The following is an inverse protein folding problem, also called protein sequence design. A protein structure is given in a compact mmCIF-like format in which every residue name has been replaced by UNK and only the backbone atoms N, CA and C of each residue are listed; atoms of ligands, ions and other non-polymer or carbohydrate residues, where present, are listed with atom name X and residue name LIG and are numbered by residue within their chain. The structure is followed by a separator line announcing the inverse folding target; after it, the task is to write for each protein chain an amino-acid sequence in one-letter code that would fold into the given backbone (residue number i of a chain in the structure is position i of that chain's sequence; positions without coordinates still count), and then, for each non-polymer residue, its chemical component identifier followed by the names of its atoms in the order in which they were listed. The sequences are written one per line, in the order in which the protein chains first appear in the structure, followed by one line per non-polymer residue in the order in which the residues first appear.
data_IF_278055815262
#
_entry.id   IF_278055815262
#
_cell.length_a   1.000
_cell.length_b   1.000
_cell.length_c   1.000
_cell.angle_alpha   90.00
_cell.angle_beta   90.00
_cell.angle_gamma   90.00
#
_symmetry.space_group_name_H-M   'P 1'
#
loop_
_entity.id
_entity.type
_entity.pdbx_description
1 polymer ?
#
# COMPACT_ATOMS: atom_id res chain seq x y z
N UNK A 1 20.22 -0.72 -5.74
CA UNK A 1 18.67 -0.40 -4.89
C UNK A 1 19.18 0.89 -4.05
N UNK A 2 17.88 1.34 -3.91
CA UNK A 2 17.35 2.48 -3.42
C UNK A 2 17.61 1.78 -1.38
N UNK A 3 18.08 2.86 -0.72
CA UNK A 3 17.92 2.56 0.65
C UNK A 3 17.27 3.14 1.60
N UNK A 4 16.30 3.95 0.52
CA UNK A 4 14.84 4.90 1.76
C UNK A 4 13.67 3.75 1.13
N UNK A 5 13.63 2.76 1.82
CA UNK A 5 12.89 2.12 1.32
C UNK A 5 12.00 2.08 2.49
N UNK A 6 10.81 2.40 2.21
CA UNK A 6 9.62 2.03 3.44
C UNK A 6 8.57 1.21 2.87
N UNK A 7 8.06 0.04 3.22
CA UNK A 7 7.03 -0.91 3.05
C UNK A 7 6.25 -1.37 3.96
N UNK A 8 4.91 -1.23 3.40
CA UNK A 8 3.98 -1.45 4.55
C UNK A 8 3.43 -3.01 4.18
N UNK A 9 3.05 -3.74 5.21
CA UNK A 9 2.34 -5.42 4.98
C UNK A 9 1.63 -5.52 6.28
N UNK A 10 1.44 -6.80 6.24
CA UNK A 10 0.34 -7.46 7.03
C UNK A 10 1.27 -9.05 7.64
N UNK A 11 1.25 -9.18 8.53
CA UNK A 11 1.95 -10.66 8.76
C UNK A 11 0.99 -11.81 8.37
N UNK A 12 -0.28 -11.92 8.39
CA UNK A 12 -0.58 -12.84 7.75
C UNK A 12 -1.00 -12.96 6.55
N UNK A 13 -0.97 -11.97 5.79
CA UNK A 13 -1.34 -12.25 4.14
C UNK A 13 -0.16 -12.98 3.12
N UNK A 14 -0.13 -13.70 2.68
CA UNK A 14 0.37 -14.30 1.93
C UNK A 14 1.28 -13.79 0.90
N UNK A 15 0.35 -12.78 0.11
CA UNK A 15 0.96 -11.97 -0.58
C UNK A 15 2.37 -11.13 -0.42
N UNK A 16 2.14 -10.77 1.43
CA UNK A 16 2.92 -9.73 1.70
C UNK A 16 4.16 -10.95 1.86
N UNK A 17 3.77 -11.84 2.58
CA UNK A 17 5.02 -12.86 2.43
C UNK A 17 5.58 -13.18 1.05
N UNK A 18 5.03 -13.45 0.50
CA UNK A 18 6.30 -13.13 -1.29
C UNK A 18 6.55 -11.95 -1.64
N UNK A 19 6.30 -10.98 -1.34
CA UNK A 19 6.68 -9.44 -1.46
C UNK A 19 8.09 -9.56 -0.88
N UNK A 20 7.83 -9.49 0.87
CA UNK A 20 9.18 -9.69 1.88
C UNK A 20 10.38 -10.59 1.11
N UNK A 21 9.97 -11.85 0.67
CA UNK A 21 10.92 -12.36 -0.05
C UNK A 21 11.33 -11.92 -1.20
N UNK A 22 10.65 -11.44 -2.16
CA UNK A 22 11.41 -10.76 -3.30
C UNK A 22 11.88 -9.53 -2.61
N UNK A 23 11.85 -8.82 -1.84
CA UNK A 23 12.51 -7.37 -1.13
C UNK A 23 13.69 -8.00 -0.83
N UNK A 24 14.09 -9.00 -0.26
CA UNK A 24 15.04 -9.71 0.54
C UNK A 24 16.13 -10.16 -0.19
N UNK A 25 15.17 -10.62 -1.58
CA UNK A 25 16.45 -11.37 -2.78
C UNK A 25 16.74 -9.75 -3.46
N UNK A 26 16.25 -8.77 -3.23
CA UNK A 26 16.52 -7.56 -4.17
C UNK A 26 17.49 -7.03 -3.19
N UNK A 27 17.84 -7.44 -2.16
CA UNK A 27 19.20 -6.77 -1.14
C UNK A 27 18.31 -5.78 -0.16
N UNK A 28 17.19 -5.52 -0.20
CA UNK A 28 16.51 -4.49 0.66
C UNK A 28 16.24 -5.50 2.03
N UNK A 29 16.60 -4.74 3.14
CA UNK A 29 16.91 -5.21 4.21
C UNK A 29 15.53 -4.08 5.44
N UNK A 30 14.96 -3.35 4.75
CA UNK A 30 13.79 -2.72 5.29
C UNK A 30 13.02 -3.54 5.89
N UNK A 31 12.86 -3.31 7.87
CA UNK A 31 11.60 -3.94 7.82
C UNK A 31 10.19 -3.84 7.86
N UNK A 32 9.43 -5.01 8.06
CA UNK A 32 7.82 -4.34 7.63
C UNK A 32 6.90 -3.29 8.29
N UNK A 33 6.19 -2.69 7.84
CA UNK A 33 5.64 -1.43 8.92
C UNK A 33 4.29 -2.80 9.04
N UNK A 34 3.93 -3.01 10.28
CA UNK A 34 2.32 -3.39 10.29
C UNK A 34 1.43 -2.41 9.83
N UNK A 35 0.97 -2.06 8.49
CA UNK A 35 -0.34 -1.97 8.04
C UNK A 35 -1.43 -1.86 9.28
N UNK A 36 -1.59 -3.07 10.12
CA UNK A 36 -2.67 -2.50 11.05
C UNK A 36 -2.40 -1.77 12.66
N UNK A 37 -1.07 -2.38 12.82
CA UNK A 37 -0.53 -1.55 14.13
C UNK A 37 -0.13 -0.20 13.93
N UNK A 38 0.70 0.21 12.90
CA UNK A 38 0.77 1.15 12.32
C UNK A 38 0.23 1.65 10.93
N UNK A 39 -0.88 1.81 10.54
CA UNK A 39 -1.77 2.34 9.60
C UNK A 39 -0.74 3.67 8.88
N UNK A 40 -0.99 3.83 7.55
CA UNK A 40 -0.52 4.75 6.93
C UNK A 40 -1.50 6.10 7.44
N UNK A 41 -0.80 7.63 7.58
CA UNK A 41 -1.74 8.34 7.92
C UNK A 41 -2.50 9.55 6.92
N UNK A 42 -3.52 9.83 7.24
CA UNK A 42 -3.74 10.78 6.04
C UNK A 42 -2.93 11.35 4.95
N UNK A 43 -1.89 11.92 5.83
CA UNK A 43 -1.34 12.95 5.15
C UNK A 43 0.16 12.06 4.05
N UNK A 44 0.50 10.91 4.39
CA UNK A 44 0.87 9.79 3.73
C UNK A 44 0.87 9.20 2.78
N UNK A 45 -0.78 8.91 2.69
CA UNK A 45 -1.88 8.56 2.16
C UNK A 45 -1.82 9.72 0.46
N UNK A 46 -2.04 11.07 1.05
CA UNK A 46 -1.86 12.29 0.23
C UNK A 46 -0.69 12.10 -0.42
N UNK A 47 0.19 12.23 0.05
CA UNK A 47 2.00 12.24 -0.45
C UNK A 47 1.89 11.14 -1.58
N UNK A 48 1.61 9.77 -0.71
CA UNK A 48 1.89 8.77 -1.77
C UNK A 48 1.05 8.47 -3.19
N UNK A 49 -0.06 8.75 -2.92
CA UNK A 49 -1.01 8.66 -3.82
C UNK A 49 -0.83 9.42 -5.12
N UNK A 50 -0.56 10.88 -4.73
CA UNK A 50 -0.07 12.09 -5.69
C UNK A 50 1.38 11.42 -6.29
N UNK A 51 2.25 11.14 -5.44
CA UNK A 51 3.81 10.18 -6.12
C UNK A 51 2.77 9.45 -7.32
N UNK A 52 2.15 8.80 -6.89
CA UNK A 52 1.91 7.55 -7.70
C UNK A 52 1.11 7.23 -8.96
N UNK A 53 0.82 8.65 -8.60
CA UNK A 53 -0.24 8.91 -10.21
C UNK A 53 -1.14 8.14 -10.51
N UNK A 54 -1.71 7.17 -9.40
CA UNK A 54 -2.70 6.09 -9.57
C UNK A 54 -4.22 6.53 -9.15
N UNK A 55 -4.81 5.85 -9.78
CA UNK A 55 -6.41 6.48 -8.67
C UNK A 55 -6.52 6.26 -7.68
N UNK A 56 -6.78 6.84 -6.66
CA UNK A 56 -6.92 6.38 -5.63
C UNK A 56 -7.66 5.14 -5.02
N UNK A 57 -8.73 5.05 -5.66
CA UNK A 57 -9.44 3.46 -5.22
C UNK A 57 -8.08 1.93 -5.35
N UNK A 58 -6.99 2.11 -6.10
CA UNK A 58 -6.25 1.29 -5.70
C UNK A 58 -5.52 1.07 -4.43
N UNK A 59 -5.66 2.21 -3.94
CA UNK A 59 -5.08 2.04 -2.59
C UNK A 59 -6.03 1.52 -1.20
N UNK A 60 -6.95 1.11 -2.16
CA UNK A 60 -8.28 0.07 -1.24
C UNK A 60 -7.89 -1.77 -1.33
N UNK A 61 -8.22 -1.74 -0.31
CA UNK A 61 -7.86 -3.64 -0.43
C UNK A 61 -9.85 -3.71 -0.84
N UNK A 62 -10.03 -3.51 -2.31
CA UNK A 62 -11.17 -3.83 -3.05
C UNK A 62 -11.55 -5.48 -2.88
N UNK A 63 -11.01 -6.08 -2.22
CA UNK A 63 -11.56 -7.91 -2.31
C UNK A 63 -11.32 -8.45 -0.63
N UNK A 64 -11.18 -6.93 0.24
CA UNK A 64 -11.31 -7.11 1.28
C UNK A 64 -12.06 -7.46 2.20
N UNK A 65 -12.92 -8.03 3.21
CA UNK A 65 -14.34 -8.24 4.05
C UNK A 65 -14.53 -6.29 4.42
N UNK A 66 -13.73 -5.94 4.95
CA UNK A 66 -14.18 -4.85 5.34
C UNK A 66 -14.85 -3.40 4.49
N UNK A 67 -13.79 -3.78 2.98
CA UNK A 67 -14.56 -2.69 1.68
C UNK A 67 -15.75 -3.53 2.14
N UNK A 68 -16.21 -4.53 2.17
CA UNK A 68 -17.55 -5.03 1.40
C UNK A 68 -18.57 -4.67 2.65
N UNK A 69 -17.94 -5.40 3.58
CA UNK A 69 -19.16 -4.54 5.34
C UNK A 69 -19.26 -3.21 5.01
N UNK A 70 -18.69 -2.33 4.29
CA UNK A 70 -19.18 -0.58 4.47
C UNK A 70 -19.77 -0.03 3.23
N UNK A 71 -19.62 -1.46 2.12
CA UNK A 71 -20.25 -0.86 1.18
C UNK A 71 -19.78 -0.02 0.42
N UNK A 72 -17.78 0.31 0.00
CA UNK A 72 -17.44 1.28 -0.35
C UNK A 72 -17.74 1.12 -2.08
N UNK A 73 -17.50 0.14 -2.31
CA UNK A 73 -18.03 -0.01 -4.05
C UNK A 73 -18.97 0.77 -4.36
N UNK A 74 -19.98 1.10 -3.37
CA UNK A 74 -20.77 1.97 -3.63
C UNK A 74 -20.78 3.84 -3.43
N UNK A 75 -19.74 3.68 -2.16
CA UNK A 75 -19.97 4.75 -1.44
C UNK A 75 -18.52 6.00 -1.75
N UNK A 76 -17.25 4.81 -2.42
CA UNK A 76 -16.29 5.98 -2.70
C UNK A 76 -16.57 7.19 -3.75
N UNK A 77 -17.23 6.96 -4.85
CA UNK A 77 -17.49 7.41 -5.96
C UNK A 77 -18.13 8.93 -5.40
N UNK A 78 -18.84 8.79 -4.40
CA UNK A 78 -19.51 10.22 -3.63
C UNK A 78 -18.72 10.72 -2.43
N UNK A 79 -17.34 10.10 -1.95
CA UNK A 79 -15.91 10.89 -1.23
C UNK A 79 -16.04 11.91 -1.66
N UNK A 80 -14.78 12.82 -1.09
CA UNK A 80 -13.88 13.44 -1.46
C UNK A 80 -12.85 12.74 -1.31
N UNK A 81 -11.46 13.11 -1.62
CA UNK A 81 -9.97 11.98 -1.79
C UNK A 81 -9.93 12.38 -0.39
N UNK A 82 -9.85 13.69 0.38
CA UNK A 82 -9.73 14.32 1.80
C UNK A 82 -10.65 13.16 2.91
N UNK A 83 -11.60 13.05 2.46
CA UNK A 83 -12.45 11.60 3.22
C UNK A 83 -12.03 10.48 2.97
N UNK A 84 -11.46 9.74 2.07
CA UNK A 84 -11.22 8.69 1.70
C UNK A 84 -9.71 8.48 2.44
N UNK A 85 -8.99 9.65 2.24
CA UNK A 85 -7.40 9.40 2.86
C UNK A 85 -8.13 9.31 4.45
N UNK A 86 -8.60 10.08 5.28
CA UNK A 86 -9.28 9.90 6.29
C UNK A 86 -9.39 7.98 6.68
N UNK A 87 -10.38 7.89 5.66
CA UNK A 87 -11.10 6.64 5.75
C UNK A 87 -10.07 5.35 5.90
N UNK A 88 -9.21 5.36 5.40
CA UNK A 88 -7.84 4.20 4.74
C UNK A 88 -7.18 4.65 6.22
N UNK A 89 -6.74 5.90 6.47
CA UNK A 89 -5.89 6.22 7.67
C UNK A 89 -6.75 5.79 9.32
N UNK A 90 -7.66 5.48 9.16
CA UNK A 90 -8.88 5.04 10.18
C UNK A 90 -8.92 3.21 10.42
N UNK A 91 -8.32 2.64 9.21
CA UNK A 91 -8.24 0.87 9.55
C UNK A 91 -7.69 0.98 8.58
N UNK A 92 -6.30 0.24 8.73
CA UNK A 92 -5.17 -0.49 8.19
C UNK A 92 -5.82 -1.35 7.24
N UNK A 93 -7.06 -1.94 8.04
CA UNK A 93 -7.53 -3.35 6.82
C UNK A 93 -7.74 -3.12 5.83
N UNK A 94 -8.10 -1.80 5.85
CA UNK A 94 -9.19 -1.16 3.99
C UNK A 94 -8.01 -0.61 3.61
N UNK A 95 -6.92 -0.78 3.81
CA UNK A 95 -5.68 -0.31 2.66
C UNK A 95 -4.92 -1.62 1.96
N UNK A 96 -4.58 -1.40 0.51
CA UNK A 96 -4.24 -2.46 -0.51
C UNK A 96 -2.77 -2.30 0.03
N UNK A 97 -2.15 -3.55 -0.01
CA UNK A 97 -0.97 -4.37 0.93
C UNK A 97 -0.42 -5.05 -0.37
N UNK A 98 0.73 -5.45 -0.62
CA UNK A 98 1.46 -4.45 0.61
C UNK A 98 1.47 -2.78 -0.63
N UNK A 99 2.30 -2.26 0.03
CA UNK A 99 2.46 -0.46 -0.60
C UNK A 99 4.47 -0.43 -0.05
N UNK A 100 4.80 -0.28 -1.17
CA UNK A 100 6.17 0.06 -0.85
C UNK A 100 6.76 1.19 -1.64
N UNK A 101 7.80 2.33 -0.88
CA UNK A 101 7.64 3.56 -0.81
C UNK A 101 8.82 3.59 -0.99
N UNK A 102 9.50 4.28 -2.52
CA UNK A 102 10.70 4.85 -3.15
C UNK A 102 11.03 6.40 -2.47
N UNK A 103 12.36 6.54 -2.86
CA UNK A 103 12.08 8.16 -3.39
C UNK A 103 11.39 8.61 -4.37
N UNK A 104 11.25 7.82 -5.41
CA UNK A 104 10.74 8.33 -6.78
C UNK A 104 9.27 7.80 -6.84
N UNK A 105 8.79 6.30 -6.56
CA UNK A 105 8.39 5.55 -6.80
C UNK A 105 7.19 5.02 -5.67
N UNK A 106 6.07 4.55 -5.87
CA UNK A 106 4.70 4.16 -5.30
C UNK A 106 4.49 3.19 -5.89
N UNK A 107 4.78 1.74 -5.06
CA UNK A 107 3.91 0.67 -5.74
C UNK A 107 2.78 -0.14 -4.88
N UNK A 108 2.10 -0.13 -5.19
CA UNK A 108 0.65 -1.01 -4.54
C UNK A 108 0.23 -2.08 -4.94
N UNK A 109 0.25 -2.74 -4.20
CA UNK A 109 0.08 -4.58 -4.18
C UNK A 109 1.39 -5.13 -5.21
N UNK A 110 1.20 -6.41 -4.99
CA UNK A 110 2.76 -7.03 -5.22
C UNK A 110 2.16 -7.70 -6.98
N UNK A 111 3.24 -6.62 -7.62
CA UNK A 111 3.48 -7.77 -9.00
C UNK A 111 4.74 -7.62 -9.52
N UNK A 112 5.46 -9.19 -9.32
CA UNK A 112 7.00 -9.24 -9.35
C UNK A 112 7.93 -8.51 -10.37
N UNK A 113 6.98 -8.71 -11.66
CA UNK A 113 7.68 -8.38 -12.51
C UNK A 113 7.94 -6.70 -12.70
N UNK A 114 6.90 -6.01 -12.36
CA UNK A 114 6.62 -4.33 -11.99
C UNK A 114 7.60 -3.92 -11.28
N UNK A 115 8.39 -4.80 -10.09
CA UNK A 115 8.64 -4.51 -9.05
C UNK A 115 10.17 -4.79 -9.21
N UNK A 116 10.36 -6.13 -10.15
CA UNK A 116 11.87 -6.53 -10.20
C UNK A 116 12.50 -4.86 -11.58
N UNK A 117 11.89 -4.37 -12.16
CA UNK A 117 11.90 -3.18 -13.14
C UNK A 117 12.30 -1.94 -12.55
N UNK A 118 11.76 -1.78 -11.39
CA UNK A 118 11.75 -0.47 -10.50
C UNK A 118 12.72 -0.68 -9.29
N UNK A 119 12.94 -2.08 -8.66
CA UNK A 119 13.93 -2.17 -7.75
C UNK A 119 15.58 -2.50 -8.27
N UNK A 120 15.19 -3.33 -9.23
CA UNK A 120 16.19 -3.97 -9.70
C UNK A 120 17.60 -3.13 -10.44
N UNK A 121 17.00 -1.89 -11.15
CA UNK A 121 18.06 -0.52 -11.58
C UNK A 121 18.38 0.00 -11.00
#
# INVERSE_FOLDING_TARGET
MEKDIVWLGYPKCSTCQKAEKFLRACGCTAPMRDIVKEPPTAEELRTWHTRSGLPLRRFFNTSGQRYRELGLKDKLPAMTQEQQYALLASDGMLVKRPLVITKEHVLVGFRAEAWAEILSS
#
